data_IF_706887799308
#
_entry.id   IF_706887799308
#
_cell.length_a   1.000
_cell.length_b   1.000
_cell.length_c   1.000
_cell.angle_alpha   90.00
_cell.angle_beta   90.00
_cell.angle_gamma   90.00
#
_symmetry.space_group_name_H-M   'P 1'
#
loop_
_entity.id
_entity.type
_entity.pdbx_description
1 polymer ?
#
# COMPACT_ATOMS: atom_id res chain seq x y z
N UNK A 1 -8.23 -2.91 -11.93
CA UNK A 1 -7.98 -1.59 -10.60
C UNK A 1 -6.86 -0.45 -11.45
N UNK A 2 -7.22 0.48 -10.99
CA UNK A 2 -7.07 1.92 -11.94
C UNK A 2 -5.84 2.41 -10.93
N UNK A 3 -4.62 2.73 -11.25
CA UNK A 3 -3.84 3.31 -10.70
C UNK A 3 -4.03 4.97 -10.59
N UNK A 4 -4.77 5.61 -11.65
CA UNK A 4 -4.61 6.78 -11.40
C UNK A 4 -5.94 7.21 -10.25
N UNK A 5 -6.90 6.50 -10.07
CA UNK A 5 -8.08 6.57 -9.35
C UNK A 5 -7.31 6.74 -7.71
N UNK A 6 -6.39 5.69 -7.79
CA UNK A 6 -5.97 5.08 -6.46
C UNK A 6 -4.80 6.81 -6.62
N UNK A 7 -3.55 7.14 -7.29
CA UNK A 7 -3.29 8.25 -6.29
C UNK A 7 -3.86 9.05 -6.53
N UNK A 8 -4.89 9.84 -7.01
CA UNK A 8 -5.88 10.96 -7.09
C UNK A 8 -6.17 10.62 -5.14
N UNK A 9 -6.78 9.67 -4.46
CA UNK A 9 -7.10 9.66 -3.52
C UNK A 9 -5.73 9.61 -2.27
N UNK A 10 -4.75 9.13 -2.90
CA UNK A 10 -3.22 9.23 -2.20
C UNK A 10 -3.47 11.15 -1.48
N UNK A 11 -3.08 11.30 -2.99
CA UNK A 11 -2.57 13.17 -3.33
C UNK A 11 -3.69 13.80 -2.39
N UNK A 12 -5.26 13.49 -2.45
CA UNK A 12 -6.51 14.34 -1.61
C UNK A 12 -6.25 13.95 0.07
N UNK A 13 -5.81 12.74 0.44
CA UNK A 13 -5.22 12.71 1.89
C UNK A 13 -4.02 13.26 2.38
N UNK A 14 -2.99 13.19 1.31
CA UNK A 14 -1.74 13.56 1.87
C UNK A 14 -2.22 15.86 1.70
N UNK A 15 -2.49 15.98 0.89
CA UNK A 15 -2.76 17.39 0.93
C UNK A 15 -3.86 17.87 1.71
N UNK A 16 -5.14 17.34 2.45
CA UNK A 16 -5.87 17.53 3.95
C UNK A 16 -4.73 17.31 5.00
N UNK A 17 -4.03 16.05 4.80
CA UNK A 17 -3.17 16.39 6.37
C UNK A 17 -1.81 17.76 5.89
N UNK A 18 -1.45 17.95 5.14
CA UNK A 18 -0.43 18.92 4.81
C UNK A 18 -1.34 20.48 5.43
N UNK A 19 -2.46 20.47 4.61
CA UNK A 19 -2.97 21.67 5.08
C UNK A 19 -3.49 21.95 6.49
N UNK A 20 -3.87 20.68 7.50
CA UNK A 20 -4.21 20.87 8.68
C UNK A 20 -2.92 20.79 9.14
N UNK A 21 -1.79 20.87 9.04
CA UNK A 21 -0.03 20.52 9.36
C UNK A 21 0.38 22.28 9.27
N UNK A 22 -0.47 23.09 7.95
CA UNK A 22 -0.06 24.27 7.95
C UNK A 22 1.33 24.02 7.37
N UNK A 23 1.33 22.79 6.28
CA UNK A 23 2.85 22.39 5.60
C UNK A 23 2.86 23.70 4.33
N UNK A 24 4.05 23.96 4.23
CA UNK A 24 4.34 24.53 3.22
C UNK A 24 4.60 23.61 1.90
N UNK A 25 5.11 22.26 1.97
CA UNK A 25 5.48 21.67 1.00
C UNK A 25 5.65 20.28 1.48
N UNK A 26 5.20 19.20 0.40
CA UNK A 26 5.16 17.84 0.80
C UNK A 26 6.67 17.23 -0.13
N UNK A 27 7.34 16.78 0.58
CA UNK A 27 8.45 15.87 -0.31
C UNK A 27 8.93 14.44 -0.30
N UNK A 28 7.76 13.48 0.33
CA UNK A 28 7.78 12.45 0.81
C UNK A 28 6.69 12.20 1.10
N UNK A 29 6.19 10.55 0.49
CA UNK A 29 4.81 10.62 0.89
C UNK A 29 5.06 8.70 1.15
N UNK A 30 4.95 7.99 2.47
CA UNK A 30 5.49 6.78 3.05
C UNK A 30 4.33 6.08 2.29
N UNK A 31 4.01 5.33 1.53
CA UNK A 31 3.16 3.82 1.18
C UNK A 31 3.35 2.63 1.71
N UNK A 32 2.35 1.93 2.43
CA UNK A 32 2.39 0.43 2.52
C UNK A 32 1.47 -0.20 1.46
N UNK A 33 2.13 -0.97 0.34
CA UNK A 33 1.08 -1.81 -0.44
C UNK A 33 1.49 -3.02 -0.69
N UNK A 34 -0.05 -3.99 0.13
CA UNK A 34 0.14 -5.04 -0.05
C UNK A 34 0.69 -5.92 -1.10
N UNK A 35 1.63 -7.07 -1.16
CA UNK A 35 2.22 -7.53 -2.46
C UNK A 35 0.97 -8.34 -3.06
N UNK A 36 -0.36 -8.45 -2.68
CA UNK A 36 -1.58 -9.14 -3.37
C UNK A 36 -2.40 -7.78 -4.35
N UNK A 37 -1.86 -6.83 -4.08
CA UNK A 37 -2.33 -5.76 -4.98
C UNK A 37 -1.62 -5.86 -6.21
N UNK A 38 -2.25 -5.55 -7.19
CA UNK A 38 -1.25 -5.68 -8.26
C UNK A 38 -1.00 -4.40 -8.76
N UNK A 39 -0.33 -3.59 -8.20
CA UNK A 39 -0.04 -2.04 -8.81
C UNK A 39 1.42 -1.97 -9.11
N UNK A 40 1.52 -1.46 -10.29
CA UNK A 40 2.89 -1.14 -10.52
C UNK A 40 3.38 0.03 -10.03
N UNK A 41 4.21 0.55 -9.51
CA UNK A 41 5.12 1.17 -8.24
C UNK A 41 5.49 2.33 -9.34
N UNK A 42 6.11 1.68 -10.41
CA UNK A 42 6.21 2.97 -11.23
C UNK A 42 5.32 3.57 -12.06
N UNK A 43 4.08 3.20 -12.80
CA UNK A 43 3.24 3.65 -12.67
C UNK A 43 2.41 4.64 -11.51
N UNK A 44 2.43 4.07 -10.59
CA UNK A 44 1.73 5.00 -9.49
C UNK A 44 2.31 6.28 -9.36
N UNK A 45 4.25 6.15 -9.17
CA UNK A 45 4.59 7.69 -9.20
C UNK A 45 4.37 8.51 -10.62
N UNK A 46 4.14 7.96 -11.31
CA UNK A 46 4.14 8.76 -12.63
C UNK A 46 2.48 9.47 -12.65
N UNK A 47 1.51 8.44 -12.35
CA UNK A 47 0.03 9.24 -11.94
C UNK A 47 0.40 10.28 -11.00
N UNK A 48 1.17 9.83 -9.58
CA UNK A 48 1.08 10.78 -8.75
C UNK A 48 1.93 12.27 -9.42
N UNK A 49 3.32 12.04 -10.02
CA UNK A 49 3.61 13.58 -10.87
C UNK A 49 2.51 14.06 -11.53
N UNK A 50 1.50 13.27 -12.04
CA UNK A 50 0.96 14.41 -13.03
C UNK A 50 -0.35 14.56 -12.10
N UNK A 51 -1.03 14.02 -11.35
CA UNK A 51 -1.97 14.60 -10.37
C UNK A 51 -1.69 15.40 -9.53
N UNK A 52 -0.42 15.61 -9.17
CA UNK A 52 0.26 16.38 -7.88
C UNK A 52 0.90 17.84 -8.71
N UNK A 53 0.66 17.96 -9.33
CA UNK A 53 1.05 19.61 -10.52
C UNK A 53 -0.02 20.51 -9.69
N UNK A 54 1.44 21.75 -9.85
CA UNK A 54 0.39 22.61 -9.03
C UNK A 54 -0.22 22.79 -7.60
N UNK A 55 -0.07 21.74 -7.03
CA UNK A 55 -0.41 21.54 -5.72
C UNK A 55 1.46 21.58 -4.45
N UNK A 56 1.15 21.35 -3.57
CA UNK A 56 2.05 21.61 -2.51
C UNK A 56 2.24 19.93 -2.13
N UNK A 57 2.05 18.69 -2.66
CA UNK A 57 2.95 17.48 -3.26
C UNK A 57 3.96 17.75 -4.82
N UNK A 58 3.65 18.62 -5.37
CA UNK A 58 4.35 18.67 -6.85
C UNK A 58 5.78 18.15 -6.66
N UNK A 59 6.65 17.35 -7.37
CA UNK A 59 7.65 16.71 -7.26
C UNK A 59 7.88 15.86 -6.00
N UNK A 60 6.94 15.54 -4.79
CA UNK A 60 6.87 14.46 -4.16
C UNK A 60 7.35 13.19 -4.40
N UNK A 61 8.30 12.49 -3.85
CA UNK A 61 8.55 10.82 -4.06
C UNK A 61 7.55 10.20 -3.67
N UNK A 62 7.11 8.88 -3.78
CA UNK A 62 6.27 7.83 -2.97
C UNK A 62 7.71 6.89 -2.79
N UNK A 63 7.60 6.60 -1.34
CA UNK A 63 8.24 5.68 -1.09
C UNK A 63 7.11 4.52 -0.62
N UNK A 64 7.44 3.30 -1.67
CA UNK A 64 6.49 2.78 -1.61
C UNK A 64 7.28 1.18 -0.68
N UNK A 65 6.73 0.68 0.31
CA UNK A 65 6.89 -0.73 1.37
C UNK A 65 6.41 -1.93 0.87
N UNK A 66 6.62 -2.77 0.23
CA UNK A 66 5.41 -4.04 -0.16
C UNK A 66 5.05 -4.61 1.44
N UNK A 67 4.20 -4.87 1.41
CA UNK A 67 3.43 -5.59 2.55
C UNK A 67 3.59 -7.34 2.06
N UNK A 68 4.13 -8.47 2.39
CA UNK A 68 4.22 -10.04 2.74
C UNK A 68 2.38 -10.37 2.68
N UNK A 69 1.85 -11.05 2.10
CA UNK A 69 1.03 -11.61 2.15
C UNK A 69 0.82 -13.28 3.10
N UNK A 70 0.42 -13.01 3.88
CA UNK A 70 0.06 -13.79 5.15
C UNK A 70 -0.97 -14.60 5.60
N UNK A 71 -0.84 -15.50 5.66
CA UNK A 71 -2.34 -16.48 6.10
C UNK A 71 -2.06 -16.87 7.45
N UNK A 72 -3.55 -16.96 8.26
CA UNK A 72 -3.47 -17.59 9.62
C UNK A 72 -4.26 -18.39 9.80
N UNK A 73 -3.96 -20.02 10.11
CA UNK A 73 -4.70 -20.87 10.27
C UNK A 73 -5.84 -20.98 11.65
N UNK A 74 -6.88 -20.63 11.12
CA UNK A 74 -7.68 -20.84 12.10
C UNK A 74 -7.74 -21.64 12.65
N UNK A 75 -7.48 -23.52 12.57
CA UNK A 75 -7.56 -24.27 13.56
C UNK A 75 -6.33 -24.49 14.47
N UNK A 76 -4.96 -23.72 13.77
CA UNK A 76 -4.16 -24.03 14.66
C UNK A 76 -3.35 -22.70 15.00
N UNK A 77 -3.25 -21.62 14.65
CA UNK A 77 -3.07 -20.32 14.64
C UNK A 77 -1.62 -20.21 14.08
N UNK A 78 -0.88 -21.14 13.07
CA UNK A 78 0.05 -21.09 12.70
C UNK A 78 -0.19 -19.73 10.94
N UNK A 79 0.95 -18.89 11.50
CA UNK A 79 0.91 -17.51 10.25
C UNK A 79 2.19 -18.37 9.19
N UNK A 80 1.59 -18.35 8.17
CA UNK A 80 3.12 -18.63 6.86
C UNK A 80 2.84 -17.47 6.47
N UNK A 81 3.24 -17.64 4.98
CA UNK A 81 3.50 -16.67 3.60
C UNK A 81 2.71 -17.43 2.44
N UNK A 82 1.20 -16.86 1.99
CA UNK A 82 1.16 -16.90 0.45
C UNK A 82 1.73 -17.12 -0.27
N UNK A 83 1.84 -18.36 -0.80
CA UNK A 83 2.66 -18.66 -1.76
C UNK A 83 1.78 -18.59 -3.42
N UNK A 84 2.37 -17.47 -4.03
CA UNK A 84 1.80 -16.36 -4.77
C UNK A 84 1.84 -17.42 -6.31
N UNK A 85 2.80 -18.50 -6.43
CA UNK A 85 2.73 -19.03 -7.76
C UNK A 85 1.84 -20.36 -7.45
N UNK A 86 1.28 -20.67 -6.07
CA UNK A 86 0.12 -21.87 -6.63
C UNK A 86 -1.01 -21.39 -5.81
N UNK A 87 -1.48 -19.92 -5.27
CA UNK A 87 -2.68 -19.90 -4.32
C UNK A 87 -2.83 -20.34 -3.08
N UNK A 88 -1.70 -21.41 -3.05
CA UNK A 88 -2.62 -22.53 -1.63
C UNK A 88 -2.69 -22.29 -0.49
N UNK A 89 -3.75 -21.96 -0.22
CA UNK A 89 -4.18 -21.32 1.58
C UNK A 89 -4.20 -21.99 2.09
N UNK A 90 -3.81 -23.81 2.39
CA UNK A 90 -3.92 -24.78 3.32
C UNK A 90 -2.63 -24.34 4.10
N UNK A 91 -2.92 -24.90 4.87
CA UNK A 91 -1.59 -24.78 6.42
C UNK A 91 -0.64 -25.74 6.56
N UNK A 92 0.59 -25.23 6.48
CA UNK A 92 1.98 -26.25 6.45
C UNK A 92 1.77 -27.38 7.63
N UNK A 93 1.62 -26.85 8.88
CA UNK A 93 1.45 -27.34 10.27
C UNK A 93 0.28 -27.83 10.43
N UNK A 94 -0.78 -27.87 9.77
CA UNK A 94 -1.81 -29.18 10.17
C UNK A 94 -2.78 -29.41 9.12
N UNK A 95 -2.49 -28.57 7.62
CA UNK A 95 -3.64 -29.32 6.57
C UNK A 95 -4.47 -28.98 6.85
N UNK A 96 -4.58 -27.83 7.45
CA UNK A 96 -6.46 -27.37 7.47
C UNK A 96 -6.59 -26.37 6.37
N UNK A 97 -7.97 -26.25 5.96
CA UNK A 97 -7.59 -25.51 4.52
C UNK A 97 -8.87 -24.12 5.41
N UNK A 98 -8.87 -23.89 6.59
CA UNK A 98 -9.71 -23.02 7.25
C UNK A 98 -8.60 -22.22 7.64
N UNK A 99 -8.30 -20.46 6.42
CA UNK A 99 -7.34 -20.27 6.67
C UNK A 99 -7.78 -18.66 6.63
N UNK A 100 -6.75 -17.69 7.13
CA UNK A 100 -7.62 -16.47 6.69
C UNK A 100 -6.49 -15.64 6.01
N UNK A 101 -6.74 -14.75 5.09
CA UNK A 101 -5.63 -13.87 4.82
C UNK A 101 -5.13 -12.56 5.90
N UNK A 102 -4.24 -12.47 6.04
CA UNK A 102 -4.00 -11.50 7.41
C UNK A 102 -3.05 -10.36 6.69
N UNK A 103 -2.80 -10.16 6.10
CA UNK A 103 -1.87 -8.99 5.43
C UNK A 103 -1.56 -9.41 3.99
N UNK A 104 -1.38 -8.18 3.16
CA UNK A 104 -0.72 -8.41 2.02
C UNK A 104 -2.01 -7.62 0.64
N UNK A 105 -2.78 -6.82 1.68
CA UNK A 105 -3.67 -5.72 1.01
C UNK A 105 -3.92 -4.66 0.96
N UNK A 106 -2.80 -4.54 1.79
CA UNK A 106 -3.17 -3.15 2.32
C UNK A 106 -2.69 -1.88 1.32
N UNK A 107 -3.45 -0.55 1.28
CA UNK A 107 -2.77 0.54 0.79
C UNK A 107 -3.26 1.62 1.38
N UNK A 108 -2.15 2.06 2.04
CA UNK A 108 -2.51 2.99 3.01
C UNK A 108 -1.16 3.86 3.08
N UNK A 109 -1.24 5.75 3.71
CA UNK A 109 -0.05 6.40 3.48
C UNK A 109 0.61 5.94 5.40
N UNK A 110 1.90 5.82 5.13
CA UNK A 110 2.44 5.50 6.74
C UNK A 110 2.42 6.76 7.38
N UNK A 111 3.37 7.63 6.70
CA UNK A 111 3.99 8.71 6.84
C UNK A 111 3.93 9.83 5.61
N UNK A 112 4.12 11.25 6.10
CA UNK A 112 4.34 12.75 5.25
C UNK A 112 5.94 13.24 5.50
N UNK A 113 6.75 13.51 4.47
CA UNK A 113 7.59 14.36 4.80
C UNK A 113 7.22 15.76 4.63
N UNK A 114 7.29 16.48 5.24
CA UNK A 114 6.92 17.95 4.97
C UNK A 114 7.89 19.14 5.48
N UNK A 115 7.74 19.82 4.60
CA UNK A 115 8.78 21.49 5.14
C UNK A 115 7.36 22.15 5.24
#
# INVERSE_FOLDING_TARGET
MHELSVTQSILEIALDYANRNQAAKIVEVHLQIGEITDFDDEWIQRYFDFVSKGTLAEGAKLRITRIQAQLKCQACSFIFPLDRSTWNSQCPSCQSKDTQLISGREFRIEALEVL
#
